data_IF_201940295998
#
_entry.id   IF_201940295998
#
_cell.length_a   1.000
_cell.length_b   1.000
_cell.length_c   1.000
_cell.angle_alpha   90.00
_cell.angle_beta   90.00
_cell.angle_gamma   90.00
#
_symmetry.space_group_name_H-M   'P 1'
#
loop_
_entity.id
_entity.type
_entity.pdbx_description
1 polymer ?
#
# COMPACT_ATOMS: atom_id res chain seq x y z
N UNK A 1 5.27 4.06 16.09
CA UNK A 1 6.54 3.12 16.48
C UNK A 1 6.44 2.06 17.87
N UNK A 2 6.94 1.10 18.19
CA UNK A 2 7.16 0.19 18.49
C UNK A 2 6.50 0.02 20.15
N UNK A 3 6.45 1.06 21.47
CA UNK A 3 6.21 1.55 21.99
C UNK A 3 4.73 1.85 21.84
N UNK A 4 4.44 2.93 21.36
CA UNK A 4 2.59 2.81 20.67
C UNK A 4 2.30 1.65 21.00
N UNK A 5 2.79 0.29 20.24
CA UNK A 5 2.17 -1.08 19.82
C UNK A 5 1.73 -1.52 21.42
N UNK A 6 2.66 -1.50 22.47
CA UNK A 6 2.99 -2.18 23.50
C UNK A 6 1.33 -1.41 24.53
N UNK A 7 1.49 -0.24 24.22
CA UNK A 7 0.70 0.52 25.34
C UNK A 7 -0.80 0.48 24.57
N UNK A 8 -0.96 -0.04 23.18
CA UNK A 8 -2.31 -0.04 22.75
C UNK A 8 -3.09 -1.43 23.24
N UNK A 9 -1.57 -2.69 22.63
CA UNK A 9 -2.00 -4.07 23.73
C UNK A 9 -2.13 -4.16 25.38
N UNK A 10 -1.65 -2.88 26.21
CA UNK A 10 -2.18 -3.32 27.56
C UNK A 10 -3.20 -2.58 27.93
N UNK A 11 -3.40 -1.50 26.91
CA UNK A 11 -5.54 -1.20 27.15
C UNK A 11 -5.80 -2.17 26.30
N UNK A 12 -6.26 -2.82 25.53
CA UNK A 12 -6.98 -3.31 25.02
C UNK A 12 -7.03 -5.10 26.60
N UNK A 13 -6.01 -5.20 26.88
CA UNK A 13 -6.37 -6.52 27.49
C UNK A 13 -6.90 -5.30 28.99
N UNK A 14 -6.56 -4.73 29.36
CA UNK A 14 -7.05 -3.93 30.65
C UNK A 14 -8.61 -3.21 30.64
N UNK A 15 -8.86 -2.89 29.07
CA UNK A 15 -9.87 -1.80 28.86
C UNK A 15 -11.05 -2.54 28.56
N UNK A 16 -10.66 -3.07 27.67
CA UNK A 16 -11.92 -4.09 26.40
C UNK A 16 -12.73 -5.22 27.24
N UNK A 17 -13.80 -5.65 26.30
CA UNK A 17 -14.47 -7.15 26.79
C UNK A 17 -13.78 -7.84 26.12
N UNK A 18 -13.69 -9.44 26.73
CA UNK A 18 -12.97 -10.25 26.54
C UNK A 18 -13.34 -11.34 25.11
N UNK A 19 -14.73 -10.58 24.47
CA UNK A 19 -14.93 -11.22 23.43
C UNK A 19 -14.13 -10.58 22.20
N UNK A 20 -13.81 -8.65 22.61
CA UNK A 20 -12.69 -8.30 21.55
C UNK A 20 -11.64 -9.04 21.17
N UNK A 21 -10.88 -9.18 22.44
CA UNK A 21 -9.76 -9.88 22.84
C UNK A 21 -9.99 -11.43 22.10
N UNK A 22 -10.72 -11.71 21.93
CA UNK A 22 -10.63 -13.27 21.47
C UNK A 22 -11.23 -13.19 19.81
N UNK A 23 -11.81 -12.03 19.06
CA UNK A 23 -12.02 -12.17 18.24
C UNK A 23 -10.66 -11.54 17.40
N UNK A 24 -9.90 -10.40 18.06
CA UNK A 24 -8.60 -10.57 17.50
C UNK A 24 -7.58 -11.10 17.57
N UNK A 25 -7.79 -12.08 18.81
CA UNK A 25 -6.29 -13.38 18.34
C UNK A 25 -6.69 -14.28 17.55
N UNK A 26 -7.95 -14.55 17.30
CA UNK A 26 -8.44 -15.36 16.22
C UNK A 26 -8.53 -15.31 14.74
N UNK A 27 -8.28 -13.85 14.44
CA UNK A 27 -8.17 -13.00 13.15
C UNK A 27 -7.20 -13.04 12.59
N UNK A 28 -6.99 -13.85 11.61
CA UNK A 28 -5.68 -14.52 11.41
C UNK A 28 -4.86 -13.50 9.87
N UNK A 29 -3.66 -13.29 10.05
CA UNK A 29 -2.99 -12.06 9.17
C UNK A 29 -3.20 -12.61 7.86
N UNK A 30 -3.59 -11.53 7.30
CA UNK A 30 -3.64 -11.07 5.77
C UNK A 30 -2.69 -11.83 5.33
N UNK A 31 -1.10 -11.57 5.57
CA UNK A 31 0.01 -12.28 5.30
C UNK A 31 0.59 -13.36 6.05
N UNK A 32 1.36 -13.96 6.07
CA UNK A 32 2.57 -14.51 6.83
C UNK A 32 3.68 -14.83 6.04
N UNK A 33 5.11 -14.93 6.81
CA UNK A 33 6.05 -14.97 6.41
C UNK A 33 6.45 -15.68 5.20
N UNK A 34 5.89 -16.79 4.95
CA UNK A 34 5.59 -17.65 3.64
C UNK A 34 4.63 -16.98 2.78
N UNK A 35 3.72 -15.96 2.90
CA UNK A 35 2.76 -15.31 1.76
C UNK A 35 3.39 -14.27 1.49
N UNK A 36 4.34 -13.41 1.97
CA UNK A 36 5.04 -12.26 1.46
C UNK A 36 5.18 -12.37 -0.10
N UNK A 37 4.72 -11.75 -0.92
CA UNK A 37 5.78 -12.10 -2.17
C UNK A 37 6.87 -11.72 -2.67
N UNK A 38 7.62 -12.38 -2.88
CA UNK A 38 8.97 -12.02 -3.48
C UNK A 38 9.29 -10.57 -3.83
N UNK A 39 10.40 -10.17 -3.55
CA UNK A 39 10.75 -8.55 -4.38
C UNK A 39 10.24 -8.78 -6.15
N UNK A 40 11.04 -9.59 -6.35
CA UNK A 40 10.52 -10.08 -7.92
C UNK A 40 8.85 -10.09 -8.54
N UNK A 41 8.29 -10.39 -7.24
CA UNK A 41 6.82 -10.38 -7.52
C UNK A 41 6.08 -9.54 -7.20
N UNK A 42 7.01 -8.58 -5.97
CA UNK A 42 6.39 -7.13 -5.65
C UNK A 42 6.29 -6.29 -6.91
N UNK A 43 7.67 -6.54 -7.68
CA UNK A 43 7.88 -5.30 -8.31
C UNK A 43 7.51 -5.58 -9.71
N UNK A 44 7.10 -6.90 -10.36
CA UNK A 44 6.22 -7.44 -11.42
C UNK A 44 4.54 -6.82 -11.60
N UNK A 45 3.83 -6.85 -10.09
CA UNK A 45 2.82 -6.60 -9.79
C UNK A 45 1.98 -5.74 -9.89
N UNK A 46 3.23 -5.01 -9.11
CA UNK A 46 3.77 -3.11 -9.05
C UNK A 46 3.55 -2.48 -10.35
N UNK A 47 4.38 -2.80 -11.43
CA UNK A 47 4.72 -2.32 -12.78
C UNK A 47 3.32 -2.82 -13.47
N UNK A 48 2.68 -4.22 -12.82
CA UNK A 48 1.33 -4.69 -14.02
C UNK A 48 0.42 -3.29 -13.52
N UNK A 49 0.15 -3.07 -12.05
CA UNK A 49 -1.01 -2.21 -11.71
C UNK A 49 -0.48 -0.58 -12.08
N UNK A 50 1.07 -0.21 -11.83
CA UNK A 50 1.15 0.94 -12.46
C UNK A 50 1.07 1.29 -13.57
N UNK A 51 1.42 0.11 -14.92
CA UNK A 51 0.53 0.52 -16.37
C UNK A 51 -0.82 0.43 -16.38
N UNK A 52 -1.67 0.15 -15.70
CA UNK A 52 -2.80 0.31 -15.93
C UNK A 52 -3.48 1.76 -15.11
N UNK A 53 -2.87 2.26 -14.27
CA UNK A 53 -3.37 3.56 -14.14
C UNK A 53 -2.64 4.76 -14.61
N UNK A 54 -1.60 4.36 -15.33
CA UNK A 54 -0.62 5.32 -16.34
C UNK A 54 -0.87 5.14 -17.61
N UNK A 55 -1.54 4.03 -18.04
CA UNK A 55 -1.25 3.80 -19.46
C UNK A 55 -0.43 4.32 -19.90
N UNK A 56 -0.51 5.07 -21.06
CA UNK A 56 0.03 5.47 -22.27
C UNK A 56 1.69 6.23 -21.47
N UNK A 57 1.26 7.19 -20.37
CA UNK A 57 2.00 7.75 -19.87
C UNK A 57 3.22 6.40 -19.04
N UNK A 58 2.84 6.09 -18.65
CA UNK A 58 3.61 4.82 -17.45
C UNK A 58 5.17 4.88 -17.69
N UNK A 59 5.58 5.21 -18.99
CA UNK A 59 7.24 4.84 -19.52
C UNK A 59 7.90 6.36 -19.33
N UNK A 60 7.01 7.11 -19.59
CA UNK A 60 7.61 8.90 -19.10
C UNK A 60 7.54 9.22 -17.87
N UNK A 61 6.81 8.40 -16.88
CA UNK A 61 6.64 8.55 -15.65
C UNK A 61 7.59 7.88 -14.75
N UNK A 62 7.72 6.88 -15.18
CA UNK A 62 9.25 5.68 -14.64
C UNK A 62 9.75 6.60 -15.33
N UNK A 63 10.63 7.06 -15.81
CA UNK A 63 12.29 7.83 -16.56
C UNK A 63 12.43 8.96 -16.01
N UNK A 64 11.21 9.72 -15.64
CA UNK A 64 11.60 10.76 -14.94
C UNK A 64 11.59 10.73 -13.34
N UNK A 65 11.03 9.46 -12.69
CA UNK A 65 11.27 9.40 -11.48
C UNK A 65 12.66 8.60 -12.06
N UNK A 66 13.05 7.82 -12.18
CA UNK A 66 14.34 7.24 -12.25
C UNK A 66 15.21 8.55 -12.67
N UNK A 67 15.21 8.98 -13.43
CA UNK A 67 16.23 10.13 -13.33
C UNK A 67 16.64 11.28 -12.37
N UNK A 68 15.37 11.02 -11.82
CA UNK A 68 15.45 12.09 -10.43
C UNK A 68 16.10 11.76 -9.32
N UNK A 69 16.27 10.66 -9.12
CA UNK A 69 16.26 9.51 -7.98
C UNK A 69 17.53 8.60 -8.20
N UNK A 70 18.57 8.84 -9.76
CA UNK A 70 19.01 7.14 -10.17
C UNK A 70 18.19 5.78 -10.10
N UNK A 71 17.11 5.96 -10.09
CA UNK A 71 16.32 4.81 -9.96
C UNK A 71 15.17 4.68 -8.90
N UNK A 72 15.89 5.01 -7.64
CA UNK A 72 15.59 4.72 -6.27
C UNK A 72 14.40 4.70 -5.98
N UNK A 73 13.77 6.04 -6.37
CA UNK A 73 12.03 6.72 -6.52
C UNK A 73 11.39 5.84 -7.07
N UNK A 74 11.47 5.31 -8.31
CA UNK A 74 10.75 4.33 -9.43
C UNK A 74 10.90 3.38 -9.14
N UNK A 75 12.07 2.50 -8.19
CA UNK A 75 11.88 0.91 -8.37
C UNK A 75 11.31 1.13 -6.59
N UNK A 76 11.37 2.16 -5.56
CA UNK A 76 10.32 1.81 -4.13
C UNK A 76 9.07 2.29 -4.77
N UNK A 77 8.59 3.36 -5.68
CA UNK A 77 7.39 3.35 -5.57
C UNK A 77 6.50 2.34 -6.56
N UNK A 78 7.15 1.70 -7.39
CA UNK A 78 6.70 0.09 -7.94
C UNK A 78 6.77 -0.64 -7.32
N UNK A 79 7.43 -1.24 -6.63
CA UNK A 79 8.13 -2.25 -5.00
C UNK A 79 6.79 -2.39 -3.95
N UNK A 80 7.45 -0.33 -3.36
CA UNK A 80 6.54 -1.03 -1.94
C UNK A 80 4.91 -0.72 -1.84
N UNK A 81 5.05 0.66 -3.12
CA UNK A 81 3.60 1.39 -3.06
C UNK A 81 3.06 0.69 -4.07
N UNK A 82 2.92 1.01 -5.35
CA UNK A 82 2.34 -0.01 -6.14
C UNK A 82 1.96 -1.51 -5.82
N UNK A 83 3.33 -1.98 -5.79
CA UNK A 83 3.16 -3.58 -5.40
C UNK A 83 2.69 -4.53 -4.38
N UNK A 84 3.34 -3.25 -3.52
CA UNK A 84 3.11 -4.11 -2.13
C UNK A 84 1.73 -3.47 -1.51
N UNK A 85 1.52 -2.48 -1.03
CA UNK A 85 0.45 -1.80 -0.95
C UNK A 85 -0.85 -1.83 -2.02
N UNK A 86 -0.81 -0.62 -2.40
CA UNK A 86 -1.78 -0.25 -3.58
C UNK A 86 -2.50 -1.66 -4.42
N UNK A 87 -1.59 -2.86 -5.03
CA UNK A 87 -2.01 -4.28 -5.93
C UNK A 87 -1.99 -4.86 -5.15
N UNK A 88 -2.71 -4.81 -3.82
CA UNK A 88 -3.26 -5.87 -2.70
C UNK A 88 -4.86 -5.99 -2.76
N UNK A 89 -5.14 -6.46 -3.51
CA UNK A 89 -6.59 -6.76 -3.93
C UNK A 89 -7.66 -7.51 -3.05
N UNK A 90 -7.00 -7.80 -1.72
CA UNK A 90 -7.54 -8.79 -1.22
C UNK A 90 -9.18 -8.21 0.25
N UNK A 91 -8.66 -6.80 0.08
CA UNK A 91 -9.56 -5.95 0.88
C UNK A 91 -10.19 -4.84 -0.01
N UNK A 92 -9.80 -4.66 -0.63
CA UNK A 92 -10.18 -3.24 -1.62
C UNK A 92 -9.65 -3.69 -3.05
N UNK A 93 -10.29 -3.78 -3.94
CA UNK A 93 -10.18 -4.09 -6.05
C UNK A 93 -9.93 -2.91 -5.81
N UNK A 94 -9.21 -3.26 -7.53
CA UNK A 94 -8.62 -1.57 -7.99
C UNK A 94 -9.37 -0.72 -7.80
N UNK A 95 -10.44 -0.85 -8.02
CA UNK A 95 -11.32 0.58 -8.53
C UNK A 95 -11.38 1.54 -7.01
N UNK A 96 -11.98 0.82 -6.45
CA UNK A 96 -12.03 0.86 -4.44
C UNK A 96 -10.50 1.82 -4.14
N UNK A 97 -9.71 1.21 -4.42
CA UNK A 97 -7.84 1.31 -4.20
C UNK A 97 -7.65 2.97 -4.88
N UNK A 98 -7.97 2.35 -5.90
CA UNK A 98 -7.89 4.50 -7.04
C UNK A 98 -8.48 5.20 -6.30
N UNK A 99 -9.84 4.98 -6.45
CA UNK A 99 -10.44 6.33 -5.24
C UNK A 99 -10.39 6.86 -4.01
N UNK A 100 -9.57 5.69 -3.39
CA UNK A 100 -9.12 6.11 -1.92
C UNK A 100 -7.97 7.44 -1.94
N UNK A 101 -7.19 6.56 -3.19
CA UNK A 101 -5.97 7.31 -3.75
C UNK A 101 -6.30 8.79 -4.14
N UNK A 102 -7.87 8.75 -4.83
CA UNK A 102 -7.76 10.21 -5.16
C UNK A 102 -8.19 11.30 -4.50
N UNK A 103 -9.25 10.37 -3.08
CA UNK A 103 -9.34 11.30 -2.04
C UNK A 103 -8.33 11.44 -1.06
N UNK A 104 -7.73 10.88 -0.54
CA UNK A 104 -6.26 11.37 -0.09
C UNK A 104 -5.76 12.30 -0.70
N UNK A 105 -5.45 12.34 -2.47
CA UNK A 105 -4.87 13.50 -2.97
C UNK A 105 -5.73 14.96 -2.56
N UNK A 106 -6.78 14.83 -3.06
CA UNK A 106 -7.71 15.63 -2.87
C UNK A 106 -7.55 16.07 -1.36
N UNK A 107 -7.83 15.63 0.00
CA UNK A 107 -7.15 16.19 0.80
C UNK A 107 -5.81 16.99 1.42
N UNK A 108 -4.83 16.06 0.63
CA UNK A 108 -3.33 16.94 0.92
C UNK A 108 -2.86 17.66 -0.03
N UNK A 109 -4.17 18.75 -1.21
CA UNK A 109 -4.23 19.33 -2.33
C UNK A 109 -3.00 19.04 -3.21
N UNK A 110 -2.91 18.08 -3.49
CA UNK A 110 -1.75 17.39 -4.52
C UNK A 110 -2.16 17.08 -5.73
N UNK A 111 -2.85 17.94 -6.59
CA UNK A 111 -3.77 18.25 -7.88
C UNK A 111 -2.93 17.42 -9.08
N UNK A 112 -1.76 17.30 -8.91
CA UNK A 112 -0.89 16.55 -9.88
C UNK A 112 -0.78 15.51 -10.01
N UNK A 113 -0.86 14.51 -8.60
CA UNK A 113 -1.00 13.70 -8.50
C UNK A 113 -2.59 12.73 -8.83
N UNK A 114 -3.44 13.59 -7.70
CA UNK A 114 -4.91 13.24 -8.27
C UNK A 114 -5.65 12.90 -9.79
N UNK A 115 -4.50 13.90 -11.00
CA UNK A 115 -5.26 13.79 -12.37
C UNK A 115 -4.06 12.40 -13.05
N UNK A 116 -3.51 11.91 -11.77
CA UNK A 116 -2.69 10.37 -12.74
C UNK A 116 -3.19 9.42 -12.11
N UNK A 117 -4.44 9.52 -11.07
CA UNK A 117 -4.85 8.47 -10.44
C UNK A 117 -5.95 7.89 -11.20
#
# INVERSE_FOLDING_TARGET
GINGLLALQSSLTTHTAPAIHTTLKSDKPLRSLSTFPSAEARYARGKHFFTQIYANHTERVLSSMSASSAGDLSYFAVSSIYGELMAEMRILDGRETVLLEFVCCLADVVGAQAKGC
#
